data_IF_139012480549
#
_entry.id   IF_139012480549
#
_cell.length_a   1.000
_cell.length_b   1.000
_cell.length_c   1.000
_cell.angle_alpha   90.00
_cell.angle_beta   90.00
_cell.angle_gamma   90.00
#
_symmetry.space_group_name_H-M   'P 1'
#
loop_
_entity.id
_entity.type
_entity.pdbx_description
1 polymer ?
#
# COMPACT_ATOMS: atom_id res chain seq x y z
N UNK A 1 47.66 -31.98 168.40
CA UNK A 1 47.05 -31.99 167.38
C UNK A 1 46.16 -30.51 167.82
N UNK A 2 46.51 -30.33 166.01
CA UNK A 2 45.76 -29.35 166.28
C UNK A 2 45.74 -28.89 164.33
N UNK A 3 44.79 -27.48 163.84
CA UNK A 3 44.18 -27.95 163.12
C UNK A 3 44.88 -27.33 161.56
N UNK A 4 45.63 -27.94 160.84
CA UNK A 4 46.59 -26.93 160.04
C UNK A 4 46.47 -27.87 158.46
N UNK A 5 46.39 -29.38 158.67
CA UNK A 5 46.51 -29.66 157.66
C UNK A 5 45.33 -30.12 156.74
N UNK A 6 44.52 -30.26 157.31
CA UNK A 6 42.82 -30.40 156.30
C UNK A 6 42.94 -29.04 155.37
N UNK A 7 43.91 -28.04 155.38
CA UNK A 7 44.07 -26.49 154.36
C UNK A 7 44.93 -27.13 153.37
N UNK A 8 45.65 -27.71 153.47
CA UNK A 8 46.63 -28.22 152.26
C UNK A 8 46.46 -29.27 151.97
N UNK A 9 45.80 -30.22 151.98
CA UNK A 9 44.58 -31.08 150.98
C UNK A 9 43.36 -30.28 150.05
N UNK A 10 43.15 -29.33 151.30
CA UNK A 10 41.87 -28.53 150.19
C UNK A 10 42.67 -27.41 149.34
N UNK A 11 43.52 -27.32 149.31
CA UNK A 11 44.26 -26.04 148.52
C UNK A 11 44.82 -26.88 147.55
N UNK A 12 45.26 -28.06 147.68
CA UNK A 12 45.92 -28.62 145.84
C UNK A 12 44.47 -29.48 145.55
N UNK A 13 43.93 -29.63 146.44
CA UNK A 13 42.30 -30.11 145.68
C UNK A 13 41.78 -29.16 144.84
N UNK A 14 41.38 -27.52 145.24
CA UNK A 14 41.08 -26.56 144.68
C UNK A 14 41.95 -26.35 143.76
N UNK A 15 43.40 -26.29 143.75
CA UNK A 15 44.38 -26.16 142.39
C UNK A 15 44.07 -27.01 141.58
N UNK A 16 44.34 -28.25 141.75
CA UNK A 16 43.94 -29.63 140.92
C UNK A 16 42.67 -29.01 139.80
N UNK A 17 41.41 -28.81 140.97
CA UNK A 17 40.17 -28.67 140.52
C UNK A 17 40.04 -27.44 139.68
N UNK A 18 40.58 -26.24 139.46
CA UNK A 18 40.95 -24.92 139.33
C UNK A 18 41.28 -25.37 137.87
N UNK A 19 42.68 -26.40 137.53
CA UNK A 19 43.21 -26.67 136.69
C UNK A 19 42.42 -27.31 135.55
N UNK A 20 41.88 -28.17 136.04
CA UNK A 20 40.60 -29.05 135.41
C UNK A 20 39.55 -27.88 134.72
N UNK A 21 39.24 -27.31 135.81
CA UNK A 21 38.08 -26.10 135.19
C UNK A 21 38.58 -25.33 134.13
N UNK A 22 40.27 -24.96 133.96
CA UNK A 22 40.63 -24.27 133.16
C UNK A 22 41.26 -24.94 131.66
N UNK A 23 41.55 -26.09 132.02
CA UNK A 23 41.40 -27.17 130.87
C UNK A 23 40.16 -27.25 130.14
N UNK A 24 39.50 -27.67 130.85
CA UNK A 24 37.64 -28.00 130.70
C UNK A 24 37.29 -26.14 129.93
N UNK A 25 37.67 -25.07 129.99
CA UNK A 25 37.17 -23.94 129.63
C UNK A 25 38.20 -23.60 128.31
N UNK A 26 39.67 -24.10 128.14
CA UNK A 26 40.04 -24.31 127.30
C UNK A 26 40.35 -25.11 126.25
N UNK A 27 39.53 -25.97 126.59
CA UNK A 27 39.09 -27.15 125.39
C UNK A 27 37.73 -26.83 125.08
N UNK A 28 36.65 -26.35 125.87
CA UNK A 28 35.67 -25.44 125.47
C UNK A 28 35.60 -24.48 124.33
N UNK A 29 36.95 -23.49 124.97
CA UNK A 29 37.02 -22.16 123.52
C UNK A 29 37.66 -22.60 122.76
N UNK A 30 38.59 -23.81 122.53
CA UNK A 30 39.09 -24.47 121.58
C UNK A 30 37.74 -25.15 120.50
N UNK A 31 37.17 -25.98 120.89
CA UNK A 31 35.89 -26.63 120.36
C UNK A 31 34.75 -25.34 119.89
N UNK A 32 34.89 -23.87 120.21
CA UNK A 32 33.97 -23.09 119.65
C UNK A 32 34.84 -22.61 118.51
N UNK A 33 35.98 -22.18 118.67
CA UNK A 33 36.59 -21.75 117.99
C UNK A 33 37.23 -22.87 116.29
N UNK A 34 36.76 -24.47 116.85
CA UNK A 34 37.21 -25.11 115.93
C UNK A 34 35.75 -25.14 115.24
N UNK A 35 34.43 -25.15 115.96
CA UNK A 35 33.50 -25.06 115.09
C UNK A 35 33.01 -24.01 114.91
N UNK A 36 33.48 -22.87 114.90
CA UNK A 36 33.24 -21.80 114.05
C UNK A 36 33.81 -21.25 112.94
N UNK A 37 35.27 -22.32 112.83
CA UNK A 37 36.04 -22.62 111.74
C UNK A 37 35.52 -23.00 111.18
N UNK A 38 34.66 -24.49 111.01
CA UNK A 38 34.16 -25.23 110.26
C UNK A 38 33.15 -24.88 109.75
N UNK A 39 32.07 -23.85 110.73
CA UNK A 39 30.64 -23.20 110.06
C UNK A 39 31.40 -22.25 108.69
N UNK A 40 32.50 -21.29 109.21
CA UNK A 40 33.25 -20.64 107.90
C UNK A 40 33.47 -21.25 106.70
N UNK A 41 34.07 -22.73 106.99
CA UNK A 41 34.63 -23.39 106.07
C UNK A 41 33.47 -23.48 104.91
N UNK A 42 32.16 -24.30 105.62
CA UNK A 42 31.30 -24.75 105.36
C UNK A 42 30.26 -23.78 104.26
N UNK A 43 29.99 -22.33 104.93
CA UNK A 43 29.62 -21.05 104.61
C UNK A 43 30.71 -20.85 103.18
N UNK A 44 31.78 -20.73 103.09
CA UNK A 44 32.74 -20.36 101.81
C UNK A 44 32.64 -21.81 101.30
N UNK A 45 32.45 -22.93 101.18
CA UNK A 45 32.22 -24.05 100.50
C UNK A 45 30.85 -23.90 99.85
N UNK A 46 29.72 -23.41 100.19
CA UNK A 46 28.15 -22.90 100.13
C UNK A 46 28.55 -21.82 98.81
N UNK A 47 29.47 -20.81 99.34
CA UNK A 47 29.65 -19.76 98.33
C UNK A 47 30.25 -20.04 97.15
N UNK A 48 31.35 -20.73 97.19
CA UNK A 48 32.13 -21.32 96.22
C UNK A 48 31.10 -22.49 94.74
N UNK A 49 29.96 -22.95 95.43
CA UNK A 49 29.19 -23.97 95.27
C UNK A 49 27.90 -22.99 94.20
N UNK A 50 27.96 -21.95 94.58
CA UNK A 50 27.05 -21.36 94.01
C UNK A 50 27.61 -20.13 93.19
N UNK A 51 28.69 -19.78 93.52
CA UNK A 51 29.90 -19.08 92.07
C UNK A 51 29.82 -19.94 90.96
N UNK A 52 29.99 -21.04 91.18
CA UNK A 52 30.49 -22.01 90.13
C UNK A 52 29.24 -22.43 89.49
N UNK A 53 28.26 -22.64 89.93
CA UNK A 53 26.67 -22.42 89.53
C UNK A 53 26.38 -21.74 88.74
N UNK A 54 26.64 -20.23 88.97
CA UNK A 54 26.47 -18.91 88.70
C UNK A 54 27.43 -19.26 87.21
N UNK A 55 28.81 -19.28 87.18
CA UNK A 55 29.58 -19.63 86.39
C UNK A 55 29.30 -20.53 84.95
N UNK A 56 28.95 -21.29 85.50
CA UNK A 56 28.38 -22.42 84.84
C UNK A 56 26.73 -22.06 83.81
N UNK A 57 25.90 -21.67 84.44
CA UNK A 57 25.02 -21.20 84.39
C UNK A 57 25.44 -19.50 82.98
N UNK A 58 26.39 -18.75 83.29
CA UNK A 58 26.81 -17.60 82.02
C UNK A 58 27.55 -18.19 80.94
N UNK A 59 28.01 -19.77 81.05
CA UNK A 59 29.09 -19.94 79.96
C UNK A 59 27.82 -20.60 79.19
N UNK A 60 26.92 -21.17 79.93
CA UNK A 60 25.38 -21.98 79.36
C UNK A 60 24.52 -20.82 78.37
N UNK A 61 24.69 -19.33 79.03
CA UNK A 61 24.19 -18.19 78.15
C UNK A 61 25.05 -17.40 77.33
N UNK A 62 26.10 -17.18 76.87
CA UNK A 62 27.07 -17.35 76.48
C UNK A 62 27.04 -17.92 75.18
N UNK A 63 27.27 -19.20 75.21
CA UNK A 63 26.96 -20.28 73.80
C UNK A 63 25.92 -20.17 73.34
N UNK A 64 24.56 -19.59 74.42
CA UNK A 64 23.55 -19.74 73.47
C UNK A 64 23.71 -18.27 72.81
N UNK A 65 24.00 -17.27 72.96
CA UNK A 65 24.15 -15.86 72.78
C UNK A 65 25.40 -15.80 71.57
N UNK A 66 26.14 -16.66 71.41
CA UNK A 66 27.58 -16.94 70.30
C UNK A 66 26.39 -17.58 69.45
N UNK A 67 25.67 -18.45 69.60
CA UNK A 67 25.27 -19.15 68.66
C UNK A 67 24.19 -18.51 67.89
N UNK A 68 23.30 -17.62 68.62
CA UNK A 68 22.09 -16.87 67.92
C UNK A 68 22.98 -15.49 67.15
N UNK A 69 24.07 -14.89 67.46
CA UNK A 69 25.01 -14.04 66.69
C UNK A 69 25.45 -14.90 65.45
N UNK A 70 26.07 -16.09 65.62
CA UNK A 70 26.22 -16.88 64.59
C UNK A 70 25.28 -17.01 63.41
N UNK A 71 24.14 -17.71 63.97
CA UNK A 71 22.70 -17.72 62.87
C UNK A 71 22.12 -16.35 62.44
N UNK A 72 21.99 -15.29 63.32
CA UNK A 72 21.64 -13.83 62.51
C UNK A 72 22.56 -13.00 61.83
N UNK A 73 23.95 -13.72 62.14
CA UNK A 73 25.19 -13.41 60.67
C UNK A 73 24.72 -13.97 59.44
N UNK A 74 24.69 -15.95 59.56
CA UNK A 74 24.36 -16.16 58.36
C UNK A 74 22.93 -15.84 57.71
N UNK A 75 21.86 -15.83 58.50
CA UNK A 75 20.37 -14.47 57.97
C UNK A 75 21.06 -13.69 57.24
N UNK A 76 22.06 -13.01 57.70
CA UNK A 76 22.27 -11.35 56.93
C UNK A 76 23.22 -11.42 55.87
N UNK A 77 23.55 -12.46 56.03
CA UNK A 77 24.57 -12.93 55.03
C UNK A 77 23.79 -13.64 53.64
N UNK A 78 22.93 -14.08 53.82
CA UNK A 78 21.89 -14.86 52.66
C UNK A 78 20.91 -13.42 52.46
N UNK A 79 20.52 -12.49 53.29
CA UNK A 79 19.60 -11.47 53.09
C UNK A 79 20.63 -10.77 51.79
N UNK A 80 21.73 -9.97 51.95
CA UNK A 80 22.08 -9.53 51.74
C UNK A 80 22.74 -9.95 50.04
N UNK A 81 22.96 -11.48 50.24
CA UNK A 81 22.89 -12.23 48.79
C UNK A 81 21.63 -11.80 48.31
N UNK A 82 20.40 -12.47 47.84
CA UNK A 82 19.34 -12.09 47.64
C UNK A 82 19.15 -10.70 47.11
N UNK A 83 19.22 -9.62 47.83
CA UNK A 83 19.25 -8.01 47.65
C UNK A 83 20.40 -7.60 46.68
N UNK A 84 21.77 -8.24 46.14
CA UNK A 84 22.42 -8.29 45.35
C UNK A 84 21.78 -8.54 44.08
N UNK A 85 21.18 -9.87 43.88
CA UNK A 85 20.08 -10.70 42.93
C UNK A 85 19.49 -10.11 42.68
N UNK A 86 18.24 -9.32 43.06
CA UNK A 86 17.15 -8.60 43.12
C UNK A 86 17.67 -7.42 42.24
N UNK A 87 18.80 -6.84 42.72
CA UNK A 87 19.14 -5.42 41.74
C UNK A 87 19.76 -5.56 40.65
N UNK A 88 20.53 -7.04 40.50
CA UNK A 88 21.10 -7.48 38.82
C UNK A 88 19.67 -7.49 38.01
N UNK A 89 18.44 -8.41 38.28
CA UNK A 89 17.50 -8.54 38.08
C UNK A 89 16.91 -7.10 37.45
N UNK A 90 16.79 -6.45 38.58
CA UNK A 90 15.97 -5.12 38.87
C UNK A 90 16.63 -4.21 37.37
N UNK A 91 18.24 -4.10 37.17
CA UNK A 91 18.59 -3.76 36.00
C UNK A 91 18.78 -4.33 34.50
N UNK A 92 18.77 -5.53 34.83
CA UNK A 92 18.28 -6.26 32.96
C UNK A 92 17.07 -6.15 33.06
N UNK A 93 16.08 -6.05 33.61
CA UNK A 93 14.62 -5.62 33.46
C UNK A 93 14.70 -4.38 33.16
N UNK A 94 15.25 -3.37 33.23
CA UNK A 94 15.42 -1.64 33.10
C UNK A 94 15.96 -1.86 31.85
N UNK A 95 17.07 -2.43 31.36
CA UNK A 95 17.88 -2.57 30.32
C UNK A 95 17.15 -3.04 29.25
N UNK A 96 16.42 -4.51 29.10
CA UNK A 96 15.44 -4.84 28.32
C UNK A 96 13.69 -3.82 28.19
N UNK A 97 13.53 -3.05 29.30
CA UNK A 97 12.48 -2.13 29.24
C UNK A 97 13.07 -0.89 28.01
N UNK A 98 14.32 -0.45 28.09
CA UNK A 98 14.65 0.67 27.48
C UNK A 98 14.90 0.16 26.27
N UNK A 99 15.16 -1.18 25.02
CA UNK A 99 15.19 -1.53 24.44
C UNK A 99 13.97 -1.71 23.82
N UNK A 100 13.20 -2.16 24.26
CA UNK A 100 11.95 -2.40 24.06
C UNK A 100 11.19 -1.05 23.86
N UNK A 101 11.33 -0.07 24.36
CA UNK A 101 10.92 1.40 23.99
C UNK A 101 11.77 1.92 22.45
N UNK A 102 12.72 1.82 22.71
CA UNK A 102 13.58 1.59 21.58
C UNK A 102 12.89 1.26 20.34
N UNK A 103 12.46 -0.53 20.57
CA UNK A 103 11.89 -0.87 19.66
C UNK A 103 10.52 -0.25 19.11
N UNK A 104 9.65 0.10 20.09
CA UNK A 104 8.54 0.44 19.46
C UNK A 104 8.38 2.09 18.89
N UNK A 105 9.88 3.17 19.02
CA UNK A 105 9.91 4.15 18.76
C UNK A 105 10.14 3.98 17.12
N UNK A 106 11.29 3.00 16.75
CA UNK A 106 11.39 2.86 15.27
C UNK A 106 10.05 1.98 14.37
N UNK A 107 9.08 1.46 15.13
CA UNK A 107 8.11 0.72 14.68
C UNK A 107 6.63 2.04 14.26
N UNK A 108 7.01 2.83 15.10
CA UNK A 108 6.32 4.48 15.54
C UNK A 108 6.61 4.93 13.88
N UNK A 109 7.80 5.16 13.95
CA UNK A 109 8.56 6.00 12.86
C UNK A 109 7.60 5.35 11.24
N UNK A 110 8.27 4.07 11.07
CA UNK A 110 8.21 3.12 10.05
C UNK A 110 6.47 2.95 9.75
N UNK A 111 5.75 2.96 10.80
CA UNK A 111 4.06 3.26 10.27
C UNK A 111 4.02 5.14 9.60
N UNK A 112 4.68 5.66 10.48
CA UNK A 112 4.39 6.96 9.97
C UNK A 112 4.61 7.35 8.70
N UNK A 113 5.89 6.80 8.32
CA UNK A 113 6.45 7.12 6.60
C UNK A 113 5.53 5.87 6.13
N UNK A 114 5.14 4.81 6.31
CA UNK A 114 4.26 4.18 5.59
C UNK A 114 2.76 4.68 4.98
N UNK A 115 2.14 5.74 6.14
CA UNK A 115 0.84 6.11 6.29
C UNK A 115 1.02 7.36 5.21
N UNK A 116 2.06 8.17 4.96
CA UNK A 116 2.70 9.13 4.06
C UNK A 116 2.76 8.51 2.95
N UNK A 117 3.49 7.39 2.35
CA UNK A 117 3.48 7.08 1.42
C UNK A 117 2.21 6.42 0.97
N UNK A 118 1.14 5.54 1.85
CA UNK A 118 -0.14 5.67 1.40
C UNK A 118 -1.24 6.61 0.89
N UNK A 119 -1.10 7.73 1.99
CA UNK A 119 -1.75 9.21 1.27
C UNK A 119 -1.27 9.10 -0.47
N UNK A 120 -0.53 9.40 -0.43
CA UNK A 120 0.65 9.59 -1.74
C UNK A 120 -0.12 8.93 -3.14
N UNK A 121 -0.07 7.87 -2.37
CA UNK A 121 -0.53 6.81 -3.19
C UNK A 121 -2.37 6.94 -3.71
N UNK A 122 -3.09 7.28 -2.57
CA UNK A 122 -4.43 7.66 -2.74
C UNK A 122 -4.62 8.17 -3.91
N UNK A 123 -3.86 9.52 -3.69
CA UNK A 123 -3.92 10.91 -4.38
C UNK A 123 -3.60 10.62 -5.90
N UNK A 124 -2.63 9.91 -6.21
CA UNK A 124 -2.09 9.41 -7.26
C UNK A 124 -3.45 8.60 -7.90
N UNK A 125 -4.00 7.67 -7.37
CA UNK A 125 -5.23 7.12 -7.65
C UNK A 125 -6.42 7.93 -8.36
N UNK A 126 -6.65 8.72 -7.62
CA UNK A 126 -7.73 9.81 -7.95
C UNK A 126 -7.57 10.77 -8.95
N UNK A 127 -6.19 11.10 -9.12
CA UNK A 127 -5.61 11.95 -10.55
C UNK A 127 -5.89 11.04 -11.53
N UNK A 128 -5.74 9.59 -11.27
CA UNK A 128 -5.45 8.94 -12.88
C UNK A 128 -7.12 8.67 -12.96
N UNK A 129 -8.57 8.35 -11.84
CA UNK A 129 -9.34 8.25 -12.12
C UNK A 129 -9.91 10.28 -13.06
N UNK A 130 -9.46 10.56 -12.28
CA UNK A 130 -9.96 12.60 -13.01
C UNK A 130 -8.93 12.12 -14.62
N UNK A 131 -8.14 11.90 -14.65
CA UNK A 131 -7.73 11.86 -16.08
C UNK A 131 -8.01 10.98 -17.06
N UNK A 132 -8.66 9.78 -16.48
CA UNK A 132 -9.43 8.94 -17.07
C UNK A 132 -10.62 9.49 -17.84
N UNK A 133 -11.23 9.89 -16.88
CA UNK A 133 -12.66 10.48 -17.02
C UNK A 133 -12.44 11.74 -17.98
N UNK A 134 -11.67 12.45 -17.80
CA UNK A 134 -11.18 13.59 -18.82
C UNK A 134 -10.70 13.16 -20.20
N UNK A 135 -9.93 12.07 -20.61
CA UNK A 135 -10.34 11.46 -21.63
C UNK A 135 -11.29 10.55 -22.50
N UNK A 136 -12.46 9.85 -21.64
CA UNK A 136 -13.83 10.02 -21.76
C UNK A 136 -14.41 10.68 -22.43
N UNK A 137 -14.22 11.77 -21.71
CA UNK A 137 -15.09 13.02 -22.01
C UNK A 137 -14.55 13.92 -23.25
N UNK A 138 -13.28 13.73 -23.96
CA UNK A 138 -12.66 14.13 -24.51
C UNK A 138 -13.18 13.43 -26.03
N UNK A 139 -12.99 12.30 -26.05
CA UNK A 139 -13.71 11.14 -26.95
C UNK A 139 -15.04 11.61 -27.63
N UNK A 140 -16.00 11.78 -26.08
CA UNK A 140 -17.19 12.12 -26.38
C UNK A 140 -17.77 13.22 -27.08
N UNK A 141 -16.57 14.27 -26.98
CA UNK A 141 -17.04 15.63 -27.09
C UNK A 141 -16.46 15.90 -28.50
N UNK A 142 -15.14 14.62 -29.06
CA UNK A 142 -14.96 14.42 -31.01
C UNK A 142 -15.94 13.41 -31.13
N UNK A 143 -16.77 13.20 -30.73
CA UNK A 143 -17.51 12.10 -31.93
C UNK A 143 -18.15 12.64 -32.73
N UNK A 144 -18.97 13.80 -32.45
CA UNK A 144 -20.13 14.81 -33.47
C UNK A 144 -18.73 15.59 -33.62
N UNK A 145 -19.54 15.97 -34.87
CA UNK A 145 -19.06 17.31 -35.48
C UNK A 145 -19.53 18.57 -35.11
N UNK A 146 -18.81 19.35 -34.40
CA UNK A 146 -19.45 20.43 -33.51
C UNK A 146 -20.18 21.67 -34.64
N UNK A 147 -21.32 22.20 -33.82
CA UNK A 147 -22.23 23.12 -34.37
C UNK A 147 -21.26 24.34 -34.73
N UNK A 148 -20.42 24.52 -33.64
CA UNK A 148 -19.43 25.91 -34.88
C UNK A 148 -19.39 25.50 -35.78
N UNK A 149 -19.49 24.50 -36.83
CA UNK A 149 -19.12 24.07 -38.22
C UNK A 149 -20.50 23.84 -38.78
N UNK A 150 -21.57 24.42 -38.56
CA UNK A 150 -22.57 23.95 -39.29
C UNK A 150 -22.91 24.58 -40.31
N UNK A 151 -22.22 26.37 -41.01
CA UNK A 151 -22.06 26.19 -42.21
C UNK A 151 -21.35 25.46 -43.07
N UNK A 152 -19.74 24.72 -43.11
CA UNK A 152 -19.62 23.61 -43.48
C UNK A 152 -20.66 22.41 -43.54
N UNK A 153 -21.02 21.79 -42.33
CA UNK A 153 -21.87 20.93 -42.84
C UNK A 153 -22.64 20.87 -43.88
N UNK A 154 -23.69 21.71 -43.03
CA UNK A 154 -24.54 22.10 -44.43
C UNK A 154 -24.73 21.86 -45.70
N UNK A 155 -23.51 22.96 -46.12
CA UNK A 155 -22.73 23.19 -47.31
C UNK A 155 -22.31 21.65 -47.76
N UNK A 156 -21.56 20.42 -47.33
CA UNK A 156 -20.78 20.13 -48.01
C UNK A 156 -22.46 18.96 -47.81
N UNK A 157 -23.51 18.88 -46.83
CA UNK A 157 -24.69 17.94 -47.17
C UNK A 157 -25.46 17.93 -48.63
N UNK A 158 -25.48 19.23 -48.82
CA UNK A 158 -25.71 19.71 -49.92
C UNK A 158 -25.27 19.43 -51.04
N UNK A 159 -23.86 19.64 -50.81
CA UNK A 159 -22.70 19.12 -52.34
C UNK A 159 -22.32 17.80 -52.51
N UNK A 160 -22.31 17.38 -51.72
CA UNK A 160 -21.87 16.18 -51.20
C UNK A 160 -22.54 15.02 -52.10
N UNK A 161 -24.18 15.14 -51.53
CA UNK A 161 -24.91 14.10 -51.51
C UNK A 161 -25.72 14.57 -53.03
N UNK A 162 -25.71 13.89 -53.87
CA UNK A 162 -26.12 13.05 -55.33
C UNK A 162 -27.31 11.90 -55.20
N UNK A 163 -28.27 12.41 -55.57
CA UNK A 163 -29.43 11.24 -55.67
C UNK A 163 -29.01 10.28 -54.81
N UNK A 164 -29.56 10.87 -53.18
CA UNK A 164 -29.76 10.10 -51.97
C UNK A 164 -28.83 9.63 -51.53
N UNK A 165 -27.19 9.77 -52.27
CA UNK A 165 -26.07 8.90 -52.01
C UNK A 165 -25.12 10.14 -51.46
N UNK A 166 -24.35 9.93 -50.03
CA UNK A 166 -22.91 10.95 -50.35
C UNK A 166 -21.94 10.10 -50.65
N UNK A 167 -21.11 10.85 -51.39
CA UNK A 167 -19.91 10.96 -52.07
C UNK A 167 -18.67 11.49 -50.67
N UNK A 168 -18.29 10.19 -50.22
CA UNK A 168 -17.31 9.96 -49.04
C UNK A 168 -15.88 11.27 -49.60
N UNK A 169 -15.43 11.10 -50.56
CA UNK A 169 -13.96 11.59 -51.01
C UNK A 169 -14.56 13.24 -51.54
N UNK A 170 -16.48 13.55 -51.70
CA UNK A 170 -16.12 14.93 -51.95
C UNK A 170 -15.83 15.71 -50.06
N UNK A 171 -15.90 15.08 -49.07
CA UNK A 171 -15.85 15.56 -47.95
C UNK A 171 -14.53 16.00 -47.52
N UNK A 172 -13.03 15.39 -47.63
CA UNK A 172 -11.98 15.67 -47.78
C UNK A 172 -11.52 16.99 -48.94
N UNK A 173 -12.13 16.47 -50.41
CA UNK A 173 -11.83 18.02 -51.13
C UNK A 173 -12.55 19.29 -50.53
N UNK A 174 -13.83 19.23 -49.39
CA UNK A 174 -14.09 20.58 -49.16
C UNK A 174 -13.58 20.71 -47.91
N UNK A 175 -13.21 19.68 -47.59
CA UNK A 175 -12.12 20.35 -46.34
C UNK A 175 -10.57 21.25 -46.79
N UNK A 176 -10.04 20.54 -47.51
CA UNK A 176 -9.30 20.77 -48.23
C UNK A 176 -9.37 22.13 -48.98
N UNK A 177 -10.39 22.83 -50.06
CA UNK A 177 -10.92 23.99 -50.20
C UNK A 177 -11.49 24.97 -49.43
N UNK A 178 -12.54 24.55 -48.77
CA UNK A 178 -12.92 25.37 -47.80
C UNK A 178 -12.81 26.01 -46.20
N UNK A 179 -12.02 24.86 -45.98
CA UNK A 179 -11.28 24.97 -44.93
C UNK A 179 -10.16 24.98 -44.64
N UNK A 180 -9.06 24.76 -45.84
CA UNK A 180 -7.61 25.16 -46.24
C UNK A 180 -6.93 23.51 -44.99
N UNK A 181 -7.69 22.53 -45.34
CA UNK A 181 -6.90 21.27 -44.13
C UNK A 181 -5.95 21.23 -45.60
N UNK A 182 -4.65 20.53 -45.05
CA UNK A 182 -3.46 19.68 -45.52
C UNK A 182 -2.56 18.92 -44.62
N UNK A 183 -2.59 17.71 -45.43
CA UNK A 183 -1.51 16.36 -44.07
C UNK A 183 -0.66 17.37 -43.68
N UNK A 184 -0.28 16.78 -42.46
CA UNK A 184 0.36 17.50 -41.56
C UNK A 184 1.34 16.59 -40.71
N UNK A 185 2.40 16.13 -40.69
CA UNK A 185 2.93 15.35 -39.15
C UNK A 185 3.55 16.18 -38.33
N UNK A 186 2.98 15.64 -37.49
CA UNK A 186 3.57 16.27 -35.95
C UNK A 186 4.88 15.83 -34.87
N UNK A 187 5.53 16.29 -34.37
CA UNK A 187 6.51 15.46 -33.69
C UNK A 187 6.69 16.26 -32.08
N UNK A 188 6.10 15.91 -30.63
CA UNK A 188 5.69 14.46 -30.78
C UNK A 188 3.78 14.55 -31.24
N UNK A 189 3.87 13.15 -31.98
CA UNK A 189 2.51 12.96 -32.18
C UNK A 189 0.99 12.87 -31.58
N UNK A 190 0.37 13.73 -31.61
CA UNK A 190 -1.11 14.02 -30.81
C UNK A 190 -2.29 14.06 -31.88
N UNK A 191 -3.03 13.33 -31.36
CA UNK A 191 -4.50 13.04 -31.73
C UNK A 191 -5.09 14.10 -30.96
N UNK A 192 -5.52 15.55 -32.98
CA UNK A 192 -6.03 16.60 -32.53
C UNK A 192 -7.98 16.16 -32.09
N UNK A 193 -8.09 17.50 -31.86
CA UNK A 193 -9.59 17.67 -31.58
C UNK A 193 -10.04 18.05 -32.76
N UNK A 194 -11.31 17.91 -33.21
CA UNK A 194 -12.09 18.86 -34.03
C UNK A 194 -11.74 20.05 -33.80
N UNK A 195 -11.89 20.78 -33.17
CA UNK A 195 -11.88 22.45 -33.02
C UNK A 195 -9.74 22.32 -32.99
N UNK A 196 -9.60 22.20 -32.74
CA UNK A 196 -7.56 22.41 -33.12
C UNK A 196 -7.79 22.01 -34.81
N UNK A 197 -7.88 21.32 -35.15
CA UNK A 197 -7.65 20.38 -36.60
C UNK A 197 -8.52 21.82 -37.49
N UNK A 198 -9.61 22.62 -36.63
CA UNK A 198 -10.08 24.04 -37.95
C UNK A 198 -9.31 24.99 -36.97
N UNK A 199 -8.73 25.10 -35.72
CA UNK A 199 -7.97 26.43 -36.09
C UNK A 199 -6.70 26.28 -36.31
N UNK A 200 -6.18 25.35 -36.61
CA UNK A 200 -4.72 24.85 -37.28
C UNK A 200 -5.12 23.81 -38.65
N UNK A 201 -5.68 24.24 -39.58
CA UNK A 201 -6.62 23.28 -40.71
C UNK A 201 -5.92 22.19 -41.25
N UNK A 202 -6.01 21.37 -40.91
CA UNK A 202 -5.66 19.74 -41.24
C UNK A 202 -4.74 18.94 -40.14
N UNK A 203 -4.20 17.94 -40.51
CA UNK A 203 -3.61 16.68 -39.18
C UNK A 203 -3.20 15.89 -40.11
N UNK A 204 -2.83 14.70 -39.52
CA UNK A 204 -2.49 13.39 -40.18
C UNK A 204 -3.48 12.01 -39.81
N UNK A 205 -3.36 11.39 -40.31
CA UNK A 205 -4.43 9.95 -40.83
C UNK A 205 -5.65 10.12 -39.66
N UNK A 206 -4.80 9.54 -38.37
CA UNK A 206 -6.15 9.61 -36.91
C UNK A 206 -6.86 11.00 -37.27
N UNK A 207 -6.45 12.02 -37.23
CA UNK A 207 -7.19 13.21 -37.30
C UNK A 207 -8.03 13.52 -38.33
N UNK A 208 -7.71 12.96 -39.36
CA UNK A 208 -8.82 13.38 -40.61
C UNK A 208 -9.69 12.02 -40.66
N UNK A 209 -9.31 10.41 -39.71
CA UNK A 209 -10.17 9.51 -39.32
C UNK A 209 -11.16 10.22 -38.48
N UNK A 210 -10.63 10.62 -37.59
CA UNK A 210 -11.46 10.83 -36.39
C UNK A 210 -12.68 12.19 -36.88
N UNK A 211 -12.04 13.59 -37.60
CA UNK A 211 -13.16 14.23 -38.29
C UNK A 211 -14.20 13.87 -39.23
N UNK A 212 -13.66 12.76 -40.22
CA UNK A 212 -14.64 12.42 -40.80
C UNK A 212 -15.87 11.57 -40.01
N UNK A 213 -15.18 10.63 -38.77
CA UNK A 213 -16.33 9.70 -37.99
C UNK A 213 -16.97 11.05 -37.41
N UNK A 214 -16.93 12.06 -37.37
CA UNK A 214 -17.70 12.74 -36.42
C UNK A 214 -18.73 13.34 -37.17
N UNK A 215 -18.32 13.69 -38.56
CA UNK A 215 -19.19 13.91 -39.72
C UNK A 215 -20.52 13.27 -40.30
N UNK A 216 -20.02 11.36 -40.16
CA UNK A 216 -20.81 11.03 -40.23
C UNK A 216 -21.77 10.88 -38.74
N UNK A 217 -21.72 10.48 -38.16
CA UNK A 217 -21.54 10.58 -36.61
C UNK A 217 -23.22 11.35 -36.43
N UNK A 218 -22.66 12.87 -37.04
CA UNK A 218 -23.50 14.15 -37.06
C UNK A 218 -24.96 13.97 -38.22
N UNK A 219 -24.19 12.85 -39.43
CA UNK A 219 -25.33 13.09 -40.75
C UNK A 219 -26.69 12.11 -39.47
N UNK A 220 -25.76 10.97 -39.29
CA UNK A 220 -26.49 9.75 -38.88
C UNK A 220 -27.71 10.48 -37.51
N UNK A 221 -27.33 11.11 -36.84
CA UNK A 221 -28.56 12.26 -35.53
C UNK A 221 -29.02 13.30 -36.38
N UNK A 222 -29.29 13.60 -37.92
CA UNK A 222 -30.16 14.27 -38.07
C UNK A 222 -31.41 13.25 -39.15
N UNK A 223 -31.32 11.70 -38.51
CA UNK A 223 -32.27 10.76 -39.09
C UNK A 223 -32.67 11.32 -40.51
N UNK A 224 -31.74 11.35 -41.31
CA UNK A 224 -31.70 11.00 -42.71
C UNK A 224 -31.07 10.28 -43.51
N UNK A 225 -31.81 9.91 -43.69
CA UNK A 225 -30.80 8.57 -44.63
C UNK A 225 -30.33 8.95 -46.08
N UNK A 226 -29.16 8.04 -45.77
CA UNK A 226 -27.95 8.09 -47.32
C UNK A 226 -27.39 6.63 -47.02
N UNK A 227 -27.19 6.22 -48.78
CA UNK A 227 -26.14 5.59 -48.85
C UNK A 227 -24.79 6.25 -49.25
N UNK A 228 -24.00 5.63 -48.36
CA UNK A 228 -22.12 5.91 -48.39
C UNK A 228 -22.01 4.85 -49.65
N UNK A 229 -20.72 5.71 -50.13
CA UNK A 229 -20.32 5.58 -51.20
C UNK A 229 -18.91 6.02 -51.24
N UNK A 230 -17.76 5.16 -51.20
CA UNK A 230 -16.16 5.17 -51.31
C UNK A 230 -16.24 5.40 -53.41
N UNK A 231 -14.81 5.64 -53.75
CA UNK A 231 -14.08 5.25 -54.96
C UNK A 231 -13.33 4.02 -54.61
N UNK A 232 -12.99 3.16 -55.34
CA UNK A 232 -12.43 1.95 -56.13
C UNK A 232 -11.36 2.69 -57.08
N UNK A 233 -10.23 2.11 -57.36
CA UNK A 233 -8.78 2.09 -58.31
C UNK A 233 -9.89 1.31 -59.49
N UNK A 234 -10.75 0.70 -59.84
CA UNK A 234 -11.48 0.33 -60.98
C UNK A 234 -11.55 1.31 -62.36
N UNK A 235 -11.18 0.55 -63.07
CA UNK A 235 -10.94 1.92 -64.06
C UNK A 235 -12.54 2.72 -64.35
N UNK A 236 -12.14 4.08 -64.29
CA UNK A 236 -13.37 4.75 -64.90
C UNK A 236 -13.08 6.51 -64.58
N UNK A 237 -14.27 7.06 -64.14
CA UNK A 237 -14.16 8.43 -63.87
C UNK A 237 -15.52 8.81 -62.73
N UNK A 238 -14.98 8.71 -61.38
CA UNK A 238 -15.39 8.81 -60.59
C UNK A 238 -15.82 9.96 -60.15
N UNK A 239 -16.90 11.05 -59.92
CA UNK A 239 -17.38 12.21 -59.87
C UNK A 239 -16.92 12.82 -58.52
N UNK A 240 -16.36 13.39 -58.17
CA UNK A 240 -16.21 13.89 -56.56
C UNK A 240 -17.40 15.09 -56.17
N UNK A 241 -16.84 15.80 -57.37
CA UNK A 241 -18.03 17.07 -56.39
C UNK A 241 -18.15 17.91 -57.81
N UNK A 242 -19.46 18.25 -58.14
CA UNK A 242 -20.35 19.18 -58.91
C UNK A 242 -20.75 20.13 -58.52
N UNK A 243 -20.11 20.87 -59.12
CA UNK A 243 -20.93 23.15 -58.82
C UNK A 243 -21.66 22.98 -60.17
N UNK A 244 -22.38 23.83 -59.51
CA UNK A 244 -23.76 24.65 -59.76
C UNK A 244 -23.87 25.36 -61.20
N UNK A 245 -22.57 25.10 -61.83
CA UNK A 245 -22.23 25.68 -63.35
C UNK A 245 -21.96 24.32 -64.23
N UNK A 246 -22.24 22.80 -63.10
CA UNK A 246 -21.32 21.65 -64.18
C UNK A 246 -20.16 21.20 -64.23
N UNK A 247 -19.42 21.99 -63.55
CA UNK A 247 -17.88 22.20 -63.71
C UNK A 247 -18.11 20.48 -62.80
N UNK A 248 -17.02 19.48 -63.17
CA UNK A 248 -16.87 17.93 -62.33
C UNK A 248 -15.31 17.97 -61.89
N UNK A 249 -15.26 17.73 -60.66
CA UNK A 249 -14.40 16.98 -60.04
C UNK A 249 -14.12 15.53 -60.37
N UNK A 250 -13.06 14.99 -60.52
CA UNK A 250 -13.02 13.39 -60.42
C UNK A 250 -12.00 12.45 -60.36
N UNK A 251 -11.78 11.59 -59.74
CA UNK A 251 -10.88 10.81 -59.59
C UNK A 251 -10.84 9.64 -60.82
N UNK A 252 -9.83 8.91 -61.04
CA UNK A 252 -9.62 7.85 -61.68
C UNK A 252 -10.32 6.62 -60.96
N UNK A 253 -11.16 6.15 -61.29
CA UNK A 253 -12.27 5.11 -60.62
C UNK A 253 -13.32 4.96 -60.56
N UNK A 254 -14.09 3.79 -59.93
CA UNK A 254 -15.83 3.80 -60.06
C UNK A 254 -15.98 3.31 -58.68
N UNK A 255 -17.11 3.77 -58.28
CA UNK A 255 -17.80 3.58 -57.26
C UNK A 255 -18.44 2.80 -56.47
N UNK A 256 -18.00 2.52 -55.25
CA UNK A 256 -17.52 1.25 -54.09
C UNK A 256 -18.99 1.83 -53.08
N UNK A 257 -20.30 0.82 -53.03
CA UNK A 257 -20.72 1.40 -52.00
C UNK A 257 -20.65 0.51 -50.98
N UNK A 258 -20.93 1.76 -50.03
CA UNK A 258 -20.18 0.88 -48.35
C UNK A 258 -21.74 0.63 -47.28
N UNK A 259 -22.97 1.20 -48.23
CA UNK A 259 -23.92 0.54 -47.15
C UNK A 259 -25.07 2.07 -47.10
N UNK A 260 -25.89 1.59 -46.10
CA UNK A 260 -26.90 2.61 -45.40
C UNK A 260 -26.34 3.48 -44.16
N UNK A 261 -26.52 4.47 -44.41
CA UNK A 261 -25.79 5.32 -42.77
C UNK A 261 -26.52 4.97 -41.84
N UNK A 262 -27.98 4.69 -41.77
CA UNK A 262 -28.09 4.24 -40.43
C UNK A 262 -27.69 2.66 -39.52
N UNK A 263 -27.35 2.04 -40.80
CA UNK A 263 -27.55 0.76 -40.82
C UNK A 263 -25.73 0.75 -40.10
N UNK A 264 -24.87 1.68 -40.30
CA UNK A 264 -23.41 2.07 -40.20
C UNK A 264 -23.18 2.61 -38.93
N UNK A 265 -21.89 2.36 -38.59
CA UNK A 265 -21.12 2.75 -36.86
C UNK A 265 -19.90 3.21 -37.17
N UNK A 266 -19.56 4.81 -37.49
CA UNK A 266 -18.10 4.60 -37.82
C UNK A 266 -16.87 4.50 -37.07
N UNK A 267 -15.47 4.08 -36.65
CA UNK A 267 -14.93 4.09 -36.15
C UNK A 267 -13.70 4.78 -36.89
N UNK A 268 -12.97 5.48 -35.97
CA UNK A 268 -11.38 5.75 -36.63
C UNK A 268 -10.45 3.87 -36.06
N UNK A 269 -9.78 3.47 -37.24
CA UNK A 269 -9.02 2.25 -37.02
C UNK A 269 -8.06 2.60 -36.87
N UNK A 270 -6.80 2.16 -36.38
CA UNK A 270 -5.48 2.53 -36.79
C UNK A 270 -4.92 0.97 -36.56
N UNK A 271 -4.12 0.98 -37.65
CA UNK A 271 -3.25 -0.59 -38.02
C UNK A 271 -1.82 -0.78 -38.22
N UNK A 272 -1.27 -1.97 -37.83
CA UNK A 272 0.26 -1.70 -38.15
C UNK A 272 0.57 -1.45 -39.99
N UNK A 273 1.10 -0.88 -40.36
CA UNK A 273 1.63 -0.55 -41.80
C UNK A 273 2.94 -1.73 -42.03
N UNK A 274 3.78 -0.94 -41.20
CA UNK A 274 5.22 -2.17 -41.35
C UNK A 274 6.07 -2.28 -39.69
N UNK A 275 6.47 -3.13 -39.50
CA UNK A 275 7.45 -3.63 -38.32
C UNK A 275 8.92 -4.61 -39.03
N UNK A 276 9.91 -2.91 -38.99
CA UNK A 276 10.72 -4.19 -39.44
C UNK A 276 11.66 -3.34 -38.14
N UNK A 277 12.50 -4.35 -37.75
CA UNK A 277 14.08 -3.35 -36.97
C UNK A 277 13.61 -2.90 -35.58
N UNK A 278 12.53 -3.30 -35.00
CA UNK A 278 11.88 -2.53 -33.91
C UNK A 278 11.34 -1.09 -33.84
N UNK A 279 11.54 -0.60 -35.06
CA UNK A 279 10.61 0.61 -35.85
C UNK A 279 9.22 0.32 -36.17
N UNK A 280 7.60 1.10 -35.68
CA UNK A 280 6.63 0.86 -35.97
C UNK A 280 6.49 2.19 -36.76
N UNK A 281 5.85 1.30 -37.92
CA UNK A 281 4.70 2.60 -38.51
C UNK A 281 3.19 1.90 -38.58
N UNK A 282 2.24 2.76 -38.44
CA UNK A 282 1.03 2.77 -38.40
C UNK A 282 -0.04 3.46 -39.31
N UNK A 283 -1.01 3.69 -39.49
CA UNK A 283 -1.77 4.30 -40.59
C UNK A 283 -2.94 4.52 -39.93
N UNK A 284 -3.91 5.10 -40.16
CA UNK A 284 -5.26 5.00 -39.72
C UNK A 284 -6.19 5.38 -40.74
N UNK A 285 -7.50 4.61 -40.74
CA UNK A 285 -8.51 4.97 -41.69
C UNK A 285 -9.83 4.95 -40.83
N UNK A 286 -11.21 5.31 -41.56
CA UNK A 286 -12.42 4.79 -41.18
C UNK A 286 -13.02 3.77 -41.68
N UNK A 287 -13.35 2.70 -40.17
CA UNK A 287 -14.22 1.53 -40.72
C UNK A 287 -15.86 1.54 -40.19
N UNK A 288 -16.71 1.26 -40.89
CA UNK A 288 -17.90 1.40 -41.23
C UNK A 288 -18.62 0.04 -40.76
N UNK A 289 -19.35 -0.51 -39.35
CA UNK A 289 -19.31 -1.80 -39.06
C UNK A 289 -20.98 -1.20 -38.40
N UNK A 290 -21.64 -2.47 -39.16
CA UNK A 290 -23.28 -3.11 -38.98
C UNK A 290 -23.18 -3.07 -37.35
N UNK A 291 -22.38 -3.42 -36.61
CA UNK A 291 -21.78 -3.56 -35.35
C UNK A 291 -22.07 -2.31 -34.62
N UNK A 292 -22.15 -2.62 -32.79
CA UNK A 292 -21.81 -1.83 -32.17
C UNK A 292 -20.76 -2.01 -31.51
N UNK A 293 -19.60 -1.16 -31.10
CA UNK A 293 -18.53 -1.13 -29.95
C UNK A 293 -19.29 -0.67 -28.53
N UNK A 294 -19.06 -1.44 -27.62
CA UNK A 294 -19.68 -0.40 -26.58
C UNK A 294 -18.43 -1.06 -25.40
N UNK A 295 -17.33 -1.93 -25.43
CA UNK A 295 -16.89 -2.72 -24.62
C UNK A 295 -15.76 -3.24 -25.00
N UNK A 296 -14.61 -4.03 -24.69
CA UNK A 296 -13.62 -5.00 -24.90
C UNK A 296 -13.91 -6.07 -25.68
N UNK A 297 -15.36 -6.71 -25.41
CA UNK A 297 -15.94 -7.56 -25.58
C UNK A 297 -16.25 -7.65 -27.06
N UNK A 298 -16.72 -6.51 -27.37
CA UNK A 298 -17.11 -6.39 -28.72
C UNK A 298 -16.24 -6.33 -30.31
N UNK A 299 -14.77 -6.48 -29.28
CA UNK A 299 -13.65 -5.73 -30.56
C UNK A 299 -13.95 -6.89 -31.58
N UNK A 300 -14.47 -7.88 -31.90
CA UNK A 300 -14.75 -8.73 -33.22
C UNK A 300 -15.96 -8.04 -33.48
N UNK A 301 -17.00 -7.16 -33.54
CA UNK A 301 -17.98 -6.48 -33.94
C UNK A 301 -17.31 -5.91 -35.11
N UNK A 302 -16.06 -5.33 -35.60
CA UNK A 302 -15.67 -4.46 -36.36
C UNK A 302 -15.35 -5.76 -37.56
N UNK A 303 -15.26 -6.85 -37.49
CA UNK A 303 -15.00 -8.05 -38.84
C UNK A 303 -16.77 -7.78 -39.70
N UNK A 304 -16.00 -7.69 -40.43
CA UNK A 304 -16.69 -7.14 -42.01
C UNK A 304 -16.87 -6.04 -42.13
N UNK A 305 -16.68 -4.84 -41.59
CA UNK A 305 -16.73 -3.53 -41.86
C UNK A 305 -16.16 -3.14 -42.56
N UNK A 306 -16.91 -2.27 -43.81
CA UNK A 306 -15.80 -1.15 -44.53
C UNK A 306 -14.95 -0.20 -44.41
N UNK A 307 -13.81 -0.45 -45.29
CA UNK A 307 -13.23 1.13 -44.65
C UNK A 307 -13.04 2.02 -45.94
N UNK A 308 -12.78 2.74 -45.68
CA UNK A 308 -12.21 3.90 -46.51
C UNK A 308 -11.06 5.02 -45.95
N UNK A 309 -9.79 5.11 -47.55
CA UNK A 309 -8.92 5.91 -46.17
C UNK A 309 -9.88 7.81 -46.32
N UNK A 310 -9.48 8.44 -45.41
CA UNK A 310 -10.55 9.83 -44.70
C UNK A 310 -9.48 11.18 -45.30
N UNK A 311 -8.52 10.91 -46.13
CA UNK A 311 -7.68 11.85 -46.78
C UNK A 311 -8.13 11.81 -48.27
N UNK A 312 -8.86 10.70 -48.64
CA UNK A 312 -9.64 11.09 -50.49
C UNK A 312 -10.62 10.41 -50.55
N UNK A 313 -11.60 9.19 -49.52
CA UNK A 313 -12.26 8.51 -50.01
C UNK A 313 -12.81 7.63 -50.74
N UNK A 314 -10.90 7.07 -50.91
CA UNK A 314 -11.07 6.01 -51.66
C UNK A 314 -11.08 4.82 -50.84
N UNK A 315 -11.37 3.72 -51.12
CA UNK A 315 -12.43 2.27 -50.71
C UNK A 315 -10.66 1.61 -49.86
N UNK A 316 -10.47 1.25 -48.63
CA UNK A 316 -9.13 0.56 -48.63
C UNK A 316 -9.66 -1.00 -48.36
N UNK A 317 -10.63 -1.48 -48.25
CA UNK A 317 -10.97 -3.06 -48.15
C UNK A 317 -12.06 -3.66 -47.02
N UNK A 318 -12.38 -4.29 -46.55
CA UNK A 318 -12.58 -4.87 -45.44
C UNK A 318 -12.31 -5.44 -44.78
N UNK A 319 -12.55 -5.43 -43.34
CA UNK A 319 -11.91 -6.24 -42.28
C UNK A 319 -12.33 -7.10 -41.62
N UNK A 320 -11.39 -8.12 -41.63
CA UNK A 320 -11.61 -9.54 -41.82
C UNK A 320 -10.94 -10.18 -43.31
N UNK A 321 -10.79 -9.05 -44.14
CA UNK A 321 -9.60 -9.68 -45.55
C UNK A 321 -8.62 -9.19 -45.48
N UNK A 322 -8.14 -7.61 -45.62
CA UNK A 322 -7.60 -6.75 -45.71
C UNK A 322 -6.88 -6.29 -44.39
N UNK A 323 -7.73 -5.97 -43.17
CA UNK A 323 -7.68 -5.63 -41.68
C UNK A 323 -8.11 -6.60 -40.66
N UNK A 324 -7.18 -6.88 -40.02
CA UNK A 324 -7.31 -8.03 -38.93
C UNK A 324 -7.56 -7.84 -37.46
N UNK A 325 -8.56 -7.83 -36.45
CA UNK A 325 -8.94 -7.99 -35.34
C UNK A 325 -8.36 -8.37 -34.79
N UNK A 326 -7.36 -8.15 -33.63
CA UNK A 326 -6.36 -8.62 -32.59
C UNK A 326 -7.35 -9.44 -31.81
N UNK A 327 -6.95 -10.69 -31.65
CA UNK A 327 -7.43 -11.75 -30.69
C UNK A 327 -6.43 -11.51 -28.99
N UNK A 328 -7.38 -12.17 -28.04
CA UNK A 328 -6.77 -12.41 -26.42
C UNK A 328 -5.94 -13.03 -26.83
N UNK A 329 -4.38 -13.08 -26.50
CA UNK A 329 -3.83 -13.75 -26.09
C UNK A 329 -2.62 -13.70 -27.12
N UNK A 330 -2.69 -13.36 -28.59
CA UNK A 330 -2.01 -12.96 -29.65
C UNK A 330 -0.76 -11.65 -29.07
N UNK A 331 0.03 -12.10 -28.68
CA UNK A 331 1.39 -10.91 -27.79
C UNK A 331 2.20 -10.49 -29.04
N UNK A 332 1.72 -11.04 -30.38
CA UNK A 332 2.90 -10.11 -31.56
C UNK A 332 1.79 -9.70 -32.79
N UNK A 333 0.42 -9.58 -32.33
CA UNK A 333 -0.36 -9.20 -33.23
C UNK A 333 -0.34 -7.80 -33.84
N UNK A 334 0.29 -6.97 -32.90
CA UNK A 334 0.75 -5.46 -32.77
C UNK A 334 1.82 -5.18 -34.39
N UNK A 335 2.14 -6.33 -34.48
CA UNK A 335 3.77 -6.55 -35.25
C UNK A 335 3.46 -6.84 -36.80
N UNK A 336 2.43 -7.47 -36.74
CA UNK A 336 1.71 -7.70 -37.74
C UNK A 336 1.12 -6.61 -38.52
N UNK A 337 1.41 -6.88 -40.35
CA UNK A 337 0.95 -5.84 -40.77
C UNK A 337 -0.71 -5.85 -41.74
N UNK A 338 -1.25 -5.07 -41.79
CA UNK A 338 -2.83 -4.92 -41.44
C UNK A 338 -3.93 -5.46 -40.11
N UNK A 339 -2.91 -5.50 -38.97
CA UNK A 339 -3.45 -5.70 -37.65
C UNK A 339 -4.14 -4.42 -37.00
N UNK A 340 -5.18 -4.43 -36.97
CA UNK A 340 -5.94 -3.15 -36.02
C UNK A 340 -5.32 -3.41 -34.35
N UNK A 341 -4.29 -2.28 -33.89
CA UNK A 341 -4.17 -1.78 -32.68
C UNK A 341 -4.64 -0.97 -31.97
N UNK A 342 -5.28 0.19 -32.36
CA UNK A 342 -6.53 1.14 -31.75
C UNK A 342 -7.49 1.18 -32.60
N UNK A 343 -8.97 1.46 -31.51
CA UNK A 343 -10.19 2.00 -32.17
C UNK A 343 -10.72 3.19 -31.40
N UNK A 344 -10.73 4.22 -32.22
CA UNK A 344 -11.10 5.42 -31.70
C UNK A 344 -12.60 5.37 -32.07
N UNK A 345 -13.85 4.69 -30.43
CA UNK A 345 -15.16 4.73 -30.68
C UNK A 345 -15.82 6.10 -30.58
N UNK A 346 -17.33 6.54 -30.22
CA UNK A 346 -17.76 7.64 -29.54
C UNK A 346 -17.77 7.57 -28.19
N UNK A 347 -17.41 6.92 -27.37
CA UNK A 347 -17.32 6.74 -25.83
C UNK A 347 -15.66 6.37 -25.36
N UNK A 348 -15.38 6.05 -26.24
CA UNK A 348 -13.93 5.36 -25.59
C UNK A 348 -12.81 4.94 -26.68
N UNK A 349 -11.50 4.69 -26.27
CA UNK A 349 -10.51 4.20 -26.83
C UNK A 349 -9.88 2.82 -26.63
N UNK A 350 -10.16 1.99 -27.43
CA UNK A 350 -9.72 1.00 -27.29
C UNK A 350 -8.32 0.62 -28.07
N UNK A 351 -7.11 -0.07 -27.13
CA UNK A 351 -6.08 0.30 -27.84
C UNK A 351 -5.39 -2.01 -27.52
N UNK A 352 -4.80 -1.96 -28.71
CA UNK A 352 -4.50 -3.80 -28.37
C UNK A 352 -3.17 -3.35 -27.61
N UNK A 353 -2.75 -4.53 -27.03
CA UNK A 353 -1.49 -4.14 -25.70
C UNK A 353 -1.12 -5.40 -25.44
N UNK A 354 0.17 -5.92 -25.18
CA UNK A 354 0.36 -7.36 -24.70
C UNK A 354 -0.26 -8.68 -25.02
N UNK A 355 -0.96 -8.72 -26.09
CA UNK A 355 -2.07 -9.55 -26.33
C UNK A 355 -3.77 -9.44 -25.91
N UNK A 356 -3.63 -8.62 -25.21
CA UNK A 356 -4.82 -7.87 -24.56
C UNK A 356 -5.45 -6.60 -25.61
N UNK A 357 -6.76 -6.34 -25.69
CA UNK A 357 -7.59 -5.11 -25.79
C UNK A 357 -7.96 -4.47 -24.10
N UNK A 358 -7.64 -3.05 -24.56
CA UNK A 358 -7.69 -2.52 -23.42
C UNK A 358 -8.39 -1.54 -23.75
N UNK A 359 -8.97 -0.42 -22.21
CA UNK A 359 -9.60 0.49 -22.98
C UNK A 359 -9.79 1.96 -21.64
N UNK A 360 -10.12 2.78 -21.81
CA UNK A 360 -10.19 3.91 -20.43
C UNK A 360 -11.16 4.05 -19.53
N UNK A 361 -12.47 3.12 -20.17
CA UNK A 361 -13.51 2.62 -19.46
C UNK A 361 -13.05 1.59 -18.55
N UNK A 362 -11.90 0.51 -18.79
CA UNK A 362 -11.52 -0.39 -17.96
C UNK A 362 -10.45 0.39 -16.96
N UNK A 363 -9.55 1.16 -17.71
CA UNK A 363 -8.77 1.97 -16.74
C UNK A 363 -9.81 2.64 -15.40
N UNK A 364 -10.53 2.97 -15.75
CA UNK A 364 -11.50 3.67 -15.05
C UNK A 364 -12.29 3.15 -13.71
N UNK A 365 -12.65 1.72 -14.36
CA UNK A 365 -13.16 0.98 -13.18
C UNK A 365 -12.05 0.18 -12.47
N UNK A 366 -10.87 -0.01 -13.12
CA UNK A 366 -9.55 -0.46 -11.77
C UNK A 366 -9.31 0.66 -10.95
N UNK A 367 -9.15 1.64 -11.11
CA UNK A 367 -8.95 3.05 -10.46
C UNK A 367 -10.46 3.28 -9.09
N UNK A 368 -11.59 3.13 -9.78
CA UNK A 368 -12.67 2.70 -8.55
C UNK A 368 -12.12 1.72 -7.99
N UNK A 369 -11.90 0.55 -8.25
CA UNK A 369 -11.76 -0.69 -7.38
C UNK A 369 -10.81 -0.20 -6.80
N UNK A 370 -9.52 0.26 -6.85
CA UNK A 370 -8.36 0.24 -6.15
C UNK A 370 -8.92 1.50 -5.03
N UNK A 371 -9.53 2.55 -5.72
CA UNK A 371 -9.54 3.83 -4.56
C UNK A 371 -10.68 2.66 -3.56
N UNK A 372 -11.70 2.08 -3.84
CA UNK A 372 -12.70 1.35 -2.33
C UNK A 372 -11.75 0.37 -1.84
N UNK A 373 -10.96 -0.12 -2.43
CA UNK A 373 -9.84 -0.82 -1.08
C UNK A 373 -9.24 -0.27 -0.67
N UNK A 374 -8.42 1.27 -0.73
CA UNK A 374 -8.04 2.14 -0.20
C UNK A 374 -8.50 2.80 0.83
N UNK A 375 -9.49 2.90 0.63
CA UNK A 375 -10.59 3.07 1.52
C UNK A 375 -10.79 2.55 2.77
N UNK A 376 -10.86 0.66 2.47
CA UNK A 376 -11.28 -0.42 3.40
C UNK A 376 -10.38 -0.55 4.38
N UNK A 377 -9.01 0.50 3.63
CA UNK A 377 -7.64 -0.33 4.21
C UNK A 377 -7.31 0.74 5.57
N UNK A 378 -8.15 2.13 5.44
CA UNK A 378 -8.16 3.16 5.99
C UNK A 378 -9.30 2.98 7.35
N UNK A 379 -10.40 2.74 7.39
CA UNK A 379 -11.59 2.28 8.22
C UNK A 379 -11.12 1.30 9.30
N UNK A 380 -10.19 0.38 8.62
CA UNK A 380 -9.69 -0.66 9.45
C UNK A 380 -8.19 -0.44 10.41
#
# INVERSE_FOLDING_TARGET
MEPGTARILAVISAFLFLSVIYLLLQNAILSGELSATKASLEERSAQLDAANSEIHSLNGTLIRTEAELFDTREELENTSGELHITRMDLNETSEELEDTRGELRETQSSLEEAMEEFVQLRDEVVGIEESVNSSIQWFRDNAELPRTLNHFFWESDAGCTGGGTLRLACLPFLMEREMGFTYKSEYPDQLLSIDQMVNKPGGDCEDYSLFLKAYINRLKNTGTDRELEAWDQSGGRYVIFEEDDGTKWYVWGSEHPLGSLQDLNPYAICFTTKYEAETFEGHCIVALSANKINSVEDMQNLEGAETFEPQNGQYEGRVGEQYRVCQEGDTLCDRIPGSIIFVIADEDLYQFIGGEWVSYELYGEKASELEKKIENMVEK
#
